data_IF_779492542199
#
_entry.id   IF_779492542199
#
_cell.length_a   1.000
_cell.length_b   1.000
_cell.length_c   1.000
_cell.angle_alpha   90.00
_cell.angle_beta   90.00
_cell.angle_gamma   90.00
#
_symmetry.space_group_name_H-M   'P 1'
#
loop_
_entity.id
_entity.type
_entity.pdbx_description
1 polymer ?
#
# COMPACT_ATOMS: atom_id res chain seq x y z
N UNK A 1 4.74 11.09 -35.17
CA UNK A 1 4.94 9.33 -34.59
C UNK A 1 5.94 9.09 -33.71
N UNK A 2 7.25 9.29 -33.87
CA UNK A 2 8.14 8.92 -33.18
C UNK A 2 8.33 9.42 -31.57
N UNK A 3 8.05 10.76 -31.40
CA UNK A 3 7.98 11.35 -30.97
C UNK A 3 6.50 11.69 -29.53
N UNK A 4 5.89 11.13 -30.49
CA UNK A 4 4.69 10.60 -29.70
C UNK A 4 4.67 9.74 -28.50
N UNK A 5 5.52 8.41 -29.53
CA UNK A 5 5.97 6.79 -28.83
C UNK A 5 6.59 7.06 -27.36
N UNK A 6 8.03 8.04 -27.65
CA UNK A 6 8.58 8.11 -26.61
C UNK A 6 7.77 9.07 -25.17
N UNK A 7 6.93 9.81 -25.51
CA UNK A 7 6.20 10.05 -24.34
C UNK A 7 5.54 9.40 -23.84
N UNK A 8 4.87 8.54 -24.50
CA UNK A 8 4.07 7.34 -23.76
C UNK A 8 4.74 6.57 -22.83
N UNK A 9 5.77 6.23 -24.04
CA UNK A 9 6.85 4.96 -23.24
C UNK A 9 7.61 5.86 -21.81
N UNK A 10 7.70 6.71 -22.19
CA UNK A 10 8.06 8.23 -20.89
C UNK A 10 7.30 7.76 -19.72
N UNK A 11 6.01 8.09 -19.94
CA UNK A 11 5.22 7.88 -18.93
C UNK A 11 4.43 7.16 -18.04
N UNK A 12 4.58 5.66 -19.19
CA UNK A 12 4.15 4.46 -18.67
C UNK A 12 5.64 4.16 -17.82
N UNK A 13 6.85 4.03 -18.12
CA UNK A 13 7.83 3.83 -16.96
C UNK A 13 7.51 4.59 -15.55
N UNK A 14 7.30 5.67 -15.89
CA UNK A 14 7.44 6.67 -14.68
C UNK A 14 6.26 6.16 -13.84
N UNK A 15 5.15 5.73 -14.27
CA UNK A 15 3.53 5.05 -13.62
C UNK A 15 4.16 3.86 -12.92
N UNK A 16 5.00 3.05 -13.55
CA UNK A 16 5.79 1.75 -12.80
C UNK A 16 6.49 1.94 -12.29
N UNK A 17 7.49 3.06 -11.83
CA UNK A 17 8.43 3.24 -11.12
C UNK A 17 7.22 4.05 -10.06
N UNK A 18 6.08 4.37 -9.79
CA UNK A 18 5.68 4.93 -8.90
C UNK A 18 4.77 3.97 -7.95
N UNK A 19 3.82 3.27 -8.90
CA UNK A 19 3.53 1.99 -8.37
C UNK A 19 4.28 1.10 -7.85
N UNK A 20 5.73 0.73 -8.54
CA UNK A 20 6.49 -0.03 -7.39
C UNK A 20 6.91 0.69 -5.87
N UNK A 21 7.55 2.07 -6.39
CA UNK A 21 7.39 2.75 -5.21
C UNK A 21 6.75 2.68 -4.09
N UNK A 22 5.40 3.11 -4.50
CA UNK A 22 4.16 3.42 -3.43
C UNK A 22 3.67 1.82 -2.98
N UNK A 23 3.88 0.71 -3.74
CA UNK A 23 3.36 -0.17 -3.48
C UNK A 23 3.49 -0.74 -1.78
N UNK A 24 5.03 -0.95 -1.29
CA UNK A 24 5.01 -1.33 0.14
C UNK A 24 4.19 -0.58 1.25
N UNK A 25 4.38 0.73 1.16
CA UNK A 25 3.82 2.06 1.92
C UNK A 25 1.89 1.61 1.25
N UNK A 26 1.48 1.39 0.50
CA UNK A 26 0.08 0.47 0.20
C UNK A 26 -0.18 -0.38 1.20
N UNK A 27 1.13 -1.74 1.04
CA UNK A 27 0.31 -2.94 1.69
C UNK A 27 0.70 -2.18 3.72
N UNK A 28 1.52 -1.88 4.13
CA UNK A 28 1.98 -1.62 5.40
C UNK A 28 0.36 -0.89 5.64
N UNK A 29 -0.30 0.36 4.92
CA UNK A 29 -1.15 0.66 5.74
C UNK A 29 -2.83 -0.13 5.69
N UNK A 30 -2.66 -1.06 4.66
CA UNK A 30 -3.70 -1.93 4.22
C UNK A 30 -3.59 -2.96 5.61
N UNK A 31 -2.34 -3.51 6.14
CA UNK A 31 -2.00 -4.49 7.20
C UNK A 31 -2.01 -3.94 8.43
N UNK A 32 -1.69 -2.10 8.47
CA UNK A 32 -2.13 -1.77 9.67
C UNK A 32 -3.44 -1.48 10.56
N UNK A 33 -4.46 -1.68 9.44
CA UNK A 33 -5.83 -1.61 9.58
C UNK A 33 -6.54 -3.32 9.68
N UNK A 34 -5.58 -4.25 9.52
CA UNK A 34 -6.22 -6.09 9.84
C UNK A 34 -6.23 -6.50 11.41
N UNK A 35 -7.28 -7.12 11.75
CA UNK A 35 -7.08 -7.87 12.86
C UNK A 35 -5.72 -8.86 12.50
N UNK A 36 -5.05 -9.35 13.85
CA UNK A 36 -4.04 -10.48 13.71
C UNK A 36 -4.37 -12.10 12.99
N UNK A 37 -6.08 -12.28 12.99
CA UNK A 37 -6.04 -12.88 12.06
C UNK A 37 -6.56 -13.34 10.44
N UNK A 38 -6.32 -11.50 10.16
CA UNK A 38 -6.09 -11.66 8.94
C UNK A 38 -5.05 -11.18 8.14
N UNK A 39 -4.01 -10.72 8.75
CA UNK A 39 -2.43 -10.71 8.53
C UNK A 39 -2.38 -11.86 7.12
N UNK A 40 -3.14 -12.80 7.53
CA UNK A 40 -2.70 -14.00 6.09
C UNK A 40 -3.98 -14.22 5.11
N UNK A 41 -4.72 -12.80 5.16
CA UNK A 41 -5.84 -13.09 4.37
C UNK A 41 -5.40 -12.14 3.46
N UNK A 42 -5.41 -12.73 1.93
CA UNK A 42 -5.03 -11.93 0.59
C UNK A 42 -5.96 -10.95 0.15
N UNK A 43 -6.28 -9.73 0.98
CA UNK A 43 -7.12 -8.96 0.72
C UNK A 43 -6.20 -7.49 0.16
N UNK A 44 -7.00 -7.20 -0.88
CA UNK A 44 -5.91 -5.69 -1.42
C UNK A 44 -6.77 -4.25 -1.10
N UNK A 45 -7.82 -4.04 -0.30
CA UNK A 45 -8.57 -3.24 0.76
C UNK A 45 -8.60 -3.68 1.99
N UNK A 46 -8.67 -3.22 3.27
CA UNK A 46 -9.03 -3.40 4.61
C UNK A 46 -10.94 -3.97 4.04
N UNK A 47 -10.80 -5.17 4.46
CA UNK A 47 -12.73 -5.37 4.60
C UNK A 47 -12.77 -4.81 5.84
N UNK A 48 -12.37 -5.26 7.25
CA UNK A 48 -12.54 -4.45 8.50
C UNK A 48 -11.19 -3.64 9.01
N UNK A 49 -11.92 -2.49 9.72
CA UNK A 49 -11.01 -1.33 9.96
C UNK A 49 -10.55 -1.46 11.63
N UNK A 50 -9.67 -2.56 11.80
CA UNK A 50 -9.05 -2.68 13.07
C UNK A 50 -8.07 -1.39 13.94
N UNK A 51 -8.59 -0.14 14.59
CA UNK A 51 -8.43 0.90 15.35
C UNK A 51 -7.39 0.31 16.54
N UNK A 52 -7.48 -1.29 16.90
CA UNK A 52 -6.77 -1.52 18.11
C UNK A 52 -5.36 -1.27 18.09
N UNK A 53 -5.06 -1.63 16.66
CA UNK A 53 -3.29 -1.69 16.27
C UNK A 53 -2.78 -0.34 16.60
N UNK A 54 -3.29 0.93 16.22
CA UNK A 54 -2.87 2.24 17.05
C UNK A 54 -3.18 2.20 17.74
N UNK A 55 -4.25 2.37 19.13
CA UNK A 55 -4.51 2.20 20.17
C UNK A 55 -3.24 1.87 21.20
N UNK A 56 -2.90 0.22 20.71
CA UNK A 56 -1.86 -0.17 21.35
C UNK A 56 -0.62 0.58 20.99
N UNK A 57 -0.34 1.04 20.16
CA UNK A 57 1.12 1.99 20.16
C UNK A 57 0.58 2.75 21.55
N UNK A 58 -0.31 3.41 21.64
CA UNK A 58 0.11 4.37 22.82
C UNK A 58 -0.47 3.75 24.28
N UNK A 59 -0.57 2.36 23.97
CA UNK A 59 -0.85 1.58 25.52
C UNK A 59 0.60 0.88 26.01
N UNK A 60 1.42 0.83 25.08
CA UNK A 60 2.44 -0.36 25.22
C UNK A 60 3.49 0.03 25.08
N UNK A 61 3.37 0.96 25.10
CA UNK A 61 4.47 2.07 25.24
C UNK A 61 5.48 1.77 26.73
N UNK A 62 6.83 1.77 27.04
CA UNK A 62 7.22 2.45 28.15
C UNK A 62 7.03 3.52 29.03
#
# INVERSE_FOLDING_TARGET
MKRFLGLVGFYLLVAAIILYAVFPFYYAIVTSLKAGSELFSVDYFPVTWNWDNYVSVFREQP
#
